data_IF_897620940927
#
_entry.id   IF_897620940927
#
_cell.length_a   1.000
_cell.length_b   1.000
_cell.length_c   1.000
_cell.angle_alpha   90.00
_cell.angle_beta   90.00
_cell.angle_gamma   90.00
#
_symmetry.space_group_name_H-M   'P 1'
#
loop_
_entity.id
_entity.type
_entity.pdbx_description
1 polymer ?
#
# COMPACT_ATOMS: atom_id res chain seq x y z
N UNK A 1 -6.16 13.63 -3.81
CA UNK A 1 -6.77 12.26 -3.09
C UNK A 1 -7.01 11.78 -3.49
N UNK A 2 -5.48 10.37 -3.65
CA UNK A 2 -5.74 9.33 -4.96
C UNK A 2 -7.18 8.47 -4.21
N UNK A 3 -7.88 8.11 -5.13
CA UNK A 3 -8.96 7.55 -4.21
C UNK A 3 -9.54 6.14 -5.33
N UNK A 4 -9.23 4.69 -5.23
CA UNK A 4 -9.63 3.73 -5.81
C UNK A 4 -10.91 3.57 -5.98
N UNK A 5 -11.29 3.45 -7.07
CA UNK A 5 -12.92 2.74 -7.62
C UNK A 5 -13.10 1.64 -6.29
N UNK A 6 -12.25 0.81 -6.52
CA UNK A 6 -12.74 -0.42 -5.71
C UNK A 6 -12.91 -0.11 -4.52
N UNK A 7 -12.01 0.94 -3.56
CA UNK A 7 -12.14 0.66 -1.79
C UNK A 7 -13.81 1.70 -2.11
N UNK A 8 -14.10 2.47 -2.95
CA UNK A 8 -15.72 2.90 -2.82
C UNK A 8 -16.65 2.24 -3.31
N UNK A 9 -16.42 1.40 -4.23
CA UNK A 9 -17.14 -0.18 -3.82
C UNK A 9 -17.65 -0.81 -2.55
N UNK A 10 -16.66 -0.98 -1.70
CA UNK A 10 -17.08 -1.33 -0.44
C UNK A 10 -18.16 -0.68 0.30
N UNK A 11 -18.15 0.79 -0.20
CA UNK A 11 -19.41 1.50 0.68
C UNK A 11 -20.69 1.93 0.10
N UNK A 12 -20.11 2.13 -0.99
CA UNK A 12 -21.60 2.52 -2.29
C UNK A 12 -21.48 1.32 -3.53
N UNK A 13 -22.41 0.90 -3.60
CA UNK A 13 -22.79 0.36 -4.61
C UNK A 13 -22.87 0.92 -6.34
N UNK A 14 -21.67 1.20 -6.62
CA UNK A 14 -21.07 1.87 -7.97
C UNK A 14 -21.61 1.35 -9.20
N UNK A 15 -22.91 1.32 -9.87
CA UNK A 15 -23.07 0.89 -11.21
C UNK A 15 -23.06 1.91 -12.28
N UNK A 16 -22.40 3.07 -12.16
CA UNK A 16 -22.02 4.10 -13.41
C UNK A 16 -20.57 3.50 -13.87
N UNK A 17 -20.03 3.85 -15.09
CA UNK A 17 -18.69 3.67 -15.29
C UNK A 17 -17.89 5.15 -14.60
N UNK A 18 -16.63 4.35 -14.97
CA UNK A 18 -15.92 5.62 -14.40
C UNK A 18 -15.47 7.70 -14.82
N UNK A 19 -15.74 7.35 -15.96
CA UNK A 19 -15.94 8.62 -16.45
C UNK A 19 -17.63 9.21 -16.32
N UNK A 20 -18.45 8.39 -16.03
CA UNK A 20 -19.86 9.13 -15.49
C UNK A 20 -19.53 9.45 -14.09
N UNK A 21 -18.73 8.76 -13.64
CA UNK A 21 -18.54 9.10 -12.06
C UNK A 21 -17.78 10.45 -11.58
N UNK A 22 -16.66 10.48 -12.87
CA UNK A 22 -16.12 11.62 -12.56
C UNK A 22 -16.83 13.03 -12.96
N UNK A 23 -18.06 12.63 -14.09
CA UNK A 23 -18.76 14.01 -14.28
C UNK A 23 -19.82 14.15 -13.24
N UNK A 24 -20.11 13.32 -12.10
CA UNK A 24 -20.66 13.55 -11.64
C UNK A 24 -19.93 14.15 -9.99
N UNK A 25 -18.84 13.90 -10.18
CA UNK A 25 -18.05 14.31 -9.09
C UNK A 25 -17.83 15.88 -9.13
N UNK A 26 -17.66 16.45 -10.72
CA UNK A 26 -17.13 17.61 -11.26
C UNK A 26 -18.84 18.57 -10.91
N UNK A 27 -19.89 17.62 -11.07
CA UNK A 27 -21.32 18.25 -10.64
C UNK A 27 -21.41 18.64 -9.77
N UNK A 28 -20.72 17.87 -8.63
CA UNK A 28 -21.43 18.79 -7.39
C UNK A 28 -20.10 19.05 -6.64
N UNK A 29 -18.86 19.55 -7.10
CA UNK A 29 -17.99 20.33 -6.69
C UNK A 29 -16.90 19.74 -6.57
N UNK A 30 -16.39 18.34 -6.54
CA UNK A 30 -14.90 18.25 -6.62
C UNK A 30 -14.54 18.35 -8.01
N UNK A 31 -13.15 18.29 -8.07
CA UNK A 31 -12.12 18.73 -9.23
C UNK A 31 -11.34 17.78 -9.27
N UNK A 32 -11.52 16.65 -9.92
CA UNK A 32 -10.71 15.39 -10.74
C UNK A 32 -9.68 15.74 -11.17
N UNK A 33 -8.57 16.01 -10.87
CA UNK A 33 -7.25 16.50 -11.28
C UNK A 33 -6.75 14.98 -12.77
N UNK A 34 -7.11 14.31 -12.23
CA UNK A 34 -6.28 13.03 -13.09
C UNK A 34 -7.82 11.63 -12.77
N UNK A 35 -7.83 11.32 -13.96
CA UNK A 35 -8.59 9.59 -13.65
C UNK A 35 -7.86 8.73 -14.95
N UNK A 36 -7.81 7.85 -14.29
CA UNK A 36 -7.03 6.67 -14.65
C UNK A 36 -7.40 5.37 -14.54
N UNK A 37 -6.76 4.47 -15.32
CA UNK A 37 -6.74 2.55 -15.56
C UNK A 37 -5.64 2.63 -14.91
N UNK A 38 -5.72 1.77 -14.12
CA UNK A 38 -4.17 1.27 -13.41
C UNK A 38 -3.86 -0.05 -14.02
N UNK A 39 -2.49 0.03 -14.53
CA UNK A 39 -2.27 -1.59 -15.34
C UNK A 39 -3.11 -1.04 -16.64
N UNK A 40 -3.45 -0.47 -17.44
CA UNK A 40 -3.81 -0.46 -18.39
C UNK A 40 -3.50 -1.06 -19.70
N UNK A 41 -1.87 -0.82 -19.68
CA UNK A 41 -0.86 -1.50 -20.85
C UNK A 41 -0.61 -2.84 -20.22
N UNK A 42 -0.26 -3.31 -19.44
CA UNK A 42 -0.08 -4.82 -19.04
C UNK A 42 -1.65 -5.65 -19.29
N UNK A 43 -1.18 -6.65 -20.30
CA UNK A 43 -2.09 -7.43 -20.46
C UNK A 43 -1.45 -9.28 -20.76
N UNK A 44 -1.93 -10.03 -20.51
CA UNK A 44 -2.00 -11.34 -20.54
C UNK A 44 -0.44 -12.13 -19.57
N UNK A 45 -0.64 -11.45 -18.64
CA UNK A 45 0.44 -11.86 -17.11
C UNK A 45 -0.45 -12.58 -16.36
N UNK A 46 0.56 -13.81 -15.84
CA UNK A 46 -0.01 -14.85 -15.41
C UNK A 46 0.67 -15.42 -14.14
N UNK A 47 0.36 -15.73 -12.93
CA UNK A 47 1.47 -16.69 -12.16
C UNK A 47 1.53 -17.42 -12.60
N UNK A 48 2.86 -17.26 -12.92
CA UNK A 48 3.89 -18.93 -13.24
C UNK A 48 4.73 -19.62 -11.64
N UNK A 49 4.30 -20.28 -11.47
CA UNK A 49 4.71 -21.16 -10.82
C UNK A 49 6.38 -22.39 -11.32
N UNK A 50 7.66 -21.75 -10.53
CA UNK A 50 8.70 -22.27 -11.10
C UNK A 50 8.67 -23.91 -10.71
N UNK A 51 8.53 -24.78 -11.77
CA UNK A 51 8.54 -26.14 -11.54
C UNK A 51 10.40 -26.60 -11.33
N UNK A 52 10.96 -26.40 -12.17
CA UNK A 52 12.51 -26.72 -12.06
C UNK A 52 13.85 -25.31 -12.53
N UNK A 53 14.28 -25.26 -12.29
CA UNK A 53 14.86 -23.98 -12.46
C UNK A 53 16.68 -24.52 -12.36
N UNK A 54 17.20 -24.78 -13.59
CA UNK A 54 18.90 -25.01 -14.37
C UNK A 54 19.73 -24.10 -14.86
N UNK A 55 20.71 -23.69 -14.02
CA UNK A 55 21.46 -22.79 -14.83
C UNK A 55 22.01 -23.17 -16.15
N UNK A 56 22.66 -22.30 -17.20
CA UNK A 56 22.73 -22.19 -18.20
C UNK A 56 24.42 -22.01 -18.13
N UNK A 57 24.87 -23.24 -18.30
CA UNK A 57 26.55 -23.74 -18.26
C UNK A 57 27.28 -21.96 -19.21
N UNK A 58 28.68 -21.65 -18.21
CA UNK A 58 29.00 -20.58 -18.72
C UNK A 58 28.12 -19.35 -19.15
N UNK A 59 27.01 -19.07 -18.86
CA UNK A 59 26.20 -17.70 -18.45
C UNK A 59 25.74 -17.50 -17.08
N UNK A 60 25.16 -15.92 -17.00
CA UNK A 60 23.72 -15.68 -15.76
C UNK A 60 22.58 -16.43 -15.96
N UNK A 61 22.56 -17.45 -17.05
CA UNK A 61 21.46 -17.61 -17.43
C UNK A 61 20.47 -18.88 -16.82
N UNK A 62 19.28 -18.63 -16.21
CA UNK A 62 18.63 -19.85 -16.00
C UNK A 62 17.21 -20.46 -16.71
N UNK A 63 17.62 -21.71 -16.79
CA UNK A 63 16.42 -22.40 -17.92
C UNK A 63 15.55 -22.97 -17.03
N UNK A 64 14.34 -22.34 -17.26
CA UNK A 64 13.54 -22.31 -16.36
C UNK A 64 11.84 -23.36 -16.46
N UNK A 65 11.59 -24.57 -15.88
CA UNK A 65 10.05 -24.90 -16.43
C UNK A 65 8.91 -24.24 -15.63
N UNK A 66 8.09 -23.38 -16.09
CA UNK A 66 7.36 -22.75 -15.27
C UNK A 66 5.74 -23.16 -15.43
N UNK A 67 5.17 -23.37 -14.62
CA UNK A 67 3.53 -23.94 -14.85
C UNK A 67 2.83 -22.21 -14.89
N UNK A 68 2.21 -22.60 -16.37
CA UNK A 68 1.21 -21.70 -16.11
C UNK A 68 -0.61 -21.94 -15.73
N UNK A 69 -0.65 -22.86 -15.15
CA UNK A 69 -2.02 -23.43 -14.98
C UNK A 69 -2.53 -23.92 -16.24
N UNK A 70 -3.55 -23.16 -16.60
CA UNK A 70 -4.55 -23.80 -17.95
C UNK A 70 -3.70 -23.56 -19.03
N UNK A 71 -2.15 -22.38 -19.33
CA UNK A 71 -1.38 -22.70 -20.21
C UNK A 71 -0.27 -23.39 -20.43
N UNK A 72 -0.16 -24.83 -19.44
CA UNK A 72 0.50 -25.75 -19.51
C UNK A 72 2.01 -25.18 -18.90
N UNK A 73 3.21 -26.44 -19.07
CA UNK A 73 4.06 -25.73 -18.70
C UNK A 73 5.07 -25.08 -19.66
N UNK A 74 5.55 -23.97 -19.81
CA UNK A 74 6.23 -22.99 -20.19
C UNK A 74 8.24 -23.33 -20.06
N UNK A 75 8.60 -23.10 -21.02
CA UNK A 75 10.41 -23.34 -20.76
C UNK A 75 10.63 -21.91 -21.01
N UNK A 76 10.86 -20.93 -20.28
CA UNK A 76 11.87 -19.65 -19.87
C UNK A 76 12.78 -19.70 -19.72
N UNK A 77 13.86 -18.86 -20.38
CA UNK A 77 15.01 -18.27 -19.87
C UNK A 77 15.03 -17.12 -19.43
N UNK A 78 15.48 -17.06 -17.94
CA UNK A 78 15.36 -16.11 -16.77
C UNK A 78 17.04 -15.50 -16.62
N UNK A 79 17.47 -14.52 -16.23
CA UNK A 79 18.28 -13.89 -16.02
C UNK A 79 18.43 -13.45 -14.86
N UNK A 80 17.14 -13.41 -13.90
CA UNK A 80 17.27 -12.77 -12.49
C UNK A 80 18.06 -13.58 -11.37
N UNK A 81 18.73 -13.07 -10.65
CA UNK A 81 19.67 -14.17 -9.60
C UNK A 81 18.21 -14.71 -8.85
N UNK A 82 17.33 -14.05 -8.17
CA UNK A 82 16.23 -14.37 -7.30
C UNK A 82 15.35 -16.00 -7.70
N UNK A 83 15.65 -16.14 -9.49
CA UNK A 83 14.53 -17.49 -9.81
C UNK A 83 15.01 -18.47 -9.14
N UNK A 84 14.31 -19.04 -8.53
CA UNK A 84 14.40 -20.09 -8.11
C UNK A 84 12.97 -21.23 -7.99
N UNK A 85 13.40 -22.69 -7.89
CA UNK A 85 12.44 -23.86 -8.18
C UNK A 85 10.86 -23.53 -6.56
N UNK A 86 9.77 -23.61 -7.06
CA UNK A 86 8.99 -23.32 -5.76
C UNK A 86 8.67 -21.68 -5.93
N UNK A 87 9.34 -20.94 -6.54
CA UNK A 87 8.91 -19.46 -6.60
C UNK A 87 7.73 -19.38 -7.21
N UNK A 88 7.05 -18.08 -7.34
CA UNK A 88 6.06 -17.49 -7.86
C UNK A 88 6.31 -16.47 -8.38
N UNK A 89 6.41 -16.48 -9.31
CA UNK A 89 5.96 -14.68 -10.22
C UNK A 89 5.50 -14.45 -11.62
N UNK A 90 5.24 -13.03 -11.57
CA UNK A 90 4.56 -12.83 -12.91
C UNK A 90 5.02 -13.24 -13.77
N UNK A 91 4.43 -14.18 -14.84
CA UNK A 91 4.81 -14.54 -16.24
C UNK A 91 4.00 -13.88 -17.27
N UNK A 92 4.41 -13.51 -18.19
CA UNK A 92 4.05 -12.71 -19.58
C UNK A 92 3.98 -13.72 -20.36
N UNK A 93 3.54 -13.81 -20.98
CA UNK A 93 3.08 -14.69 -22.11
C UNK A 93 3.40 -14.44 -23.05
N UNK A 94 3.57 -15.18 -24.37
CA UNK A 94 3.93 -14.81 -25.91
C UNK A 94 2.11 -13.89 -26.23
N UNK A 95 2.60 -12.41 -26.80
CA UNK A 95 1.46 -11.84 -26.64
C UNK A 95 0.91 -11.00 -25.53
N UNK A 96 1.65 -10.83 -24.72
CA UNK A 96 1.57 -10.28 -23.75
C UNK A 96 1.93 -8.57 -23.82
N UNK A 97 1.59 -7.60 -23.21
CA UNK A 97 2.11 -6.35 -23.15
C UNK A 97 2.37 -6.25 -21.47
N UNK A 98 3.96 -5.44 -22.03
CA UNK A 98 4.54 -4.95 -20.37
C UNK A 98 5.03 -4.01 -20.62
N UNK A 99 5.73 -3.19 -19.66
CA UNK A 99 6.53 -2.10 -19.84
C UNK A 99 7.88 -2.48 -20.60
N UNK A 100 8.75 -1.65 -21.32
CA UNK A 100 9.96 -1.71 -21.80
C UNK A 100 10.51 -0.98 -20.67
N UNK A 101 12.07 -1.17 -20.16
CA UNK A 101 12.63 -0.70 -19.43
C UNK A 101 13.64 0.12 -20.07
N UNK A 102 14.95 0.98 -20.01
CA UNK A 102 15.66 1.23 -20.63
C UNK A 102 17.13 0.79 -19.93
N UNK A 103 18.49 0.83 -20.00
CA UNK A 103 19.56 -0.01 -19.72
C UNK A 103 19.71 -0.09 -18.34
N UNK A 104 19.15 0.89 -17.66
CA UNK A 104 18.99 1.12 -16.22
C UNK A 104 18.16 -0.02 -15.33
N UNK A 105 17.18 -0.61 -15.96
CA UNK A 105 15.99 -1.34 -15.84
C UNK A 105 15.17 -0.80 -14.75
N UNK A 106 14.96 1.32 -14.73
CA UNK A 106 14.04 1.50 -13.76
C UNK A 106 13.63 2.29 -14.28
N UNK A 107 14.20 3.15 -15.96
CA UNK A 107 13.54 4.28 -16.49
C UNK A 107 12.42 3.74 -17.38
N UNK A 108 11.37 3.46 -17.46
CA UNK A 108 10.25 2.99 -18.62
C UNK A 108 9.97 3.45 -19.72
N UNK A 109 10.70 2.77 -20.88
CA UNK A 109 10.70 3.36 -22.16
C UNK A 109 9.17 3.39 -23.13
N UNK A 110 8.38 3.13 -22.50
CA UNK A 110 7.31 2.55 -23.19
C UNK A 110 6.64 1.10 -23.11
N UNK A 111 5.43 0.47 -23.85
CA UNK A 111 5.10 -0.80 -24.01
C UNK A 111 5.90 -1.92 -24.52
N UNK A 112 6.28 -2.94 -24.64
CA UNK A 112 6.60 -4.03 -25.36
C UNK A 112 5.47 -5.34 -25.42
N UNK A 113 5.59 -5.73 -26.34
CA UNK A 113 4.76 -7.48 -26.81
C UNK A 113 5.62 -8.19 -26.33
N UNK A 114 5.60 -9.44 -26.03
CA UNK A 114 6.05 -10.52 -25.89
C UNK A 114 5.93 -11.42 -26.31
N UNK A 115 7.55 -11.89 -27.12
CA UNK A 115 7.82 -12.36 -28.01
C UNK A 115 8.30 -14.35 -28.31
N UNK A 116 7.83 -15.05 -28.66
CA UNK A 116 9.08 -16.12 -28.66
C UNK A 116 10.37 -15.87 -29.09
N UNK A 117 11.17 -15.83 -27.67
CA UNK A 117 12.75 -15.35 -28.02
C UNK A 117 13.40 -17.08 -27.95
N UNK A 118 14.85 -16.70 -28.39
CA UNK A 118 15.98 -17.42 -28.21
C UNK A 118 16.94 -16.57 -27.60
N UNK A 119 17.44 -17.33 -26.53
CA UNK A 119 18.74 -16.95 -25.61
C UNK A 119 19.72 -17.81 -25.54
N UNK A 120 20.98 -17.72 -26.25
CA UNK A 120 22.22 -18.35 -25.76
C UNK A 120 21.61 -20.18 -26.54
N UNK A 121 20.87 -20.18 -27.74
CA UNK A 121 20.52 -21.72 -28.17
C UNK A 121 19.11 -21.99 -27.81
N UNK A 122 18.62 -21.62 -26.16
CA UNK A 122 17.61 -22.06 -25.39
C UNK A 122 16.27 -21.10 -25.74
N UNK A 123 15.58 -21.79 -26.33
CA UNK A 123 13.73 -21.49 -27.02
C UNK A 123 12.92 -21.05 -25.47
N UNK A 124 12.68 -19.27 -25.22
CA UNK A 124 12.16 -18.95 -24.31
C UNK A 124 10.81 -18.74 -24.92
N UNK A 125 9.52 -18.99 -24.38
CA UNK A 125 8.10 -18.88 -24.61
C UNK A 125 7.61 -18.51 -23.70
N UNK A 126 8.15 -16.94 -23.69
CA UNK A 126 7.14 -15.92 -22.35
C UNK A 126 8.81 -14.55 -21.75
N UNK A 127 8.03 -14.32 -20.81
CA UNK A 127 9.28 -13.54 -19.67
C UNK A 127 8.73 -13.68 -18.67
N UNK A 128 9.26 -13.82 -17.45
CA UNK A 128 9.32 -13.84 -16.16
C UNK A 128 9.44 -12.21 -15.91
N UNK A 129 8.28 -11.59 -14.89
CA UNK A 129 8.78 -10.15 -14.73
C UNK A 129 9.34 -9.70 -13.23
N UNK A 130 9.98 -8.85 -13.71
CA UNK A 130 10.42 -7.57 -12.54
C UNK A 130 9.02 -7.04 -12.20
N UNK A 131 8.78 -6.26 -11.18
CA UNK A 131 8.05 -5.29 -10.73
C UNK A 131 7.74 -3.66 -11.78
N UNK A 132 8.81 -3.55 -12.21
CA UNK A 132 9.21 -2.18 -13.07
C UNK A 132 8.24 -2.68 -14.58
N UNK A 133 9.13 -3.70 -14.66
CA UNK A 133 7.81 -3.99 -16.24
C UNK A 133 6.48 -4.37 -16.15
N UNK A 134 6.10 -4.44 -14.68
CA UNK A 134 4.38 -3.98 -14.87
C UNK A 134 3.99 -2.69 -13.88
N UNK A 135 4.86 -1.67 -14.24
CA UNK A 135 4.53 -0.18 -13.73
C UNK A 135 4.78 -0.51 -12.45
N UNK A 136 5.22 -1.08 -11.71
CA UNK A 136 5.42 -1.11 -9.90
C UNK A 136 6.38 -0.56 -9.83
N UNK A 137 6.53 0.82 -8.93
CA UNK A 137 7.80 1.04 -8.03
C UNK A 137 8.20 0.18 -6.72
N UNK A 138 9.41 0.17 -6.15
CA UNK A 138 9.64 0.09 -5.09
C UNK A 138 9.25 0.39 -4.08
N UNK A 139 8.85 1.94 -3.70
CA UNK A 139 8.48 2.84 -3.04
C UNK A 139 6.75 2.25 -2.37
N UNK A 140 6.16 1.56 -3.35
CA UNK A 140 5.03 1.57 -2.91
C UNK A 140 4.55 -0.15 -2.72
N UNK A 141 5.71 -1.03 -3.40
CA UNK A 141 5.79 -1.97 -3.86
C UNK A 141 6.54 -2.65 -3.28
N UNK A 142 6.93 -3.48 -2.04
CA UNK A 142 8.45 -3.49 -1.55
C UNK A 142 9.06 -5.06 -2.48
N UNK A 143 10.10 -4.54 -2.91
CA UNK A 143 10.46 -5.88 -3.91
C UNK A 143 10.06 -6.14 -5.52
N UNK A 144 9.38 -5.10 -5.89
CA UNK A 144 9.24 -4.15 -7.02
C UNK A 144 10.22 -3.89 -7.96
N UNK A 145 11.26 -3.48 -7.40
CA UNK A 145 12.97 -3.41 -8.06
C UNK A 145 13.34 -3.98 -8.75
N UNK A 146 14.50 -3.70 -10.03
CA UNK A 146 14.70 -4.00 -10.78
C UNK A 146 15.62 -5.22 -10.52
N UNK A 147 16.33 -5.35 -9.20
CA UNK A 147 17.28 -6.48 -8.90
C UNK A 147 17.12 -7.58 -8.83
N UNK A 148 16.02 -8.26 -9.95
CA UNK A 148 15.10 -9.31 -9.18
C UNK A 148 13.54 -9.59 -10.35
N UNK A 149 13.47 -10.87 -10.10
CA UNK A 149 11.88 -11.15 -10.49
C UNK A 149 10.49 -10.31 -8.92
N UNK A 150 9.66 -9.44 -9.29
CA UNK A 150 8.85 -9.67 -8.76
C UNK A 150 8.39 -11.54 -7.58
N UNK A 151 8.60 -11.22 -6.34
CA UNK A 151 7.75 -12.75 -5.77
C UNK A 151 6.01 -12.32 -5.37
N UNK A 152 5.38 -13.12 -6.30
CA UNK A 152 4.09 -13.01 -6.18
C UNK A 152 3.74 -13.96 -4.63
N UNK A 153 2.31 -13.41 -4.05
CA UNK A 153 2.08 -14.14 -2.99
C UNK A 153 2.02 -15.67 -2.54
N UNK A 154 2.30 -16.55 -1.42
CA UNK A 154 2.48 -17.88 -1.85
C UNK A 154 0.72 -18.60 -1.78
N UNK A 155 -0.08 -17.68 -1.91
CA UNK A 155 -1.57 -18.44 -2.47
C UNK A 155 -2.03 -18.35 -3.32
N UNK A 156 -1.02 -17.13 -4.19
CA UNK A 156 -1.69 -17.35 -5.84
C UNK A 156 -1.28 -18.31 -6.50
N UNK A 157 -2.18 -19.12 -7.51
CA UNK A 157 -2.53 -19.92 -8.05
C UNK A 157 -2.08 -19.87 -9.80
N UNK A 158 -1.08 -20.75 -9.85
CA UNK A 158 -0.70 -21.08 -11.41
C UNK A 158 -1.70 -20.72 -12.24
N UNK A 159 -1.21 -19.81 -13.44
CA UNK A 159 -2.22 -19.68 -14.32
C UNK A 159 -3.73 -18.23 -14.29
N UNK A 160 -3.56 -17.90 -12.81
CA UNK A 160 -4.00 -17.06 -12.24
C UNK A 160 -3.47 -15.31 -12.97
N UNK A 161 -4.81 -14.60 -13.19
CA UNK A 161 -4.33 -13.15 -13.45
C UNK A 161 -3.44 -12.18 -12.62
N UNK A 162 -2.53 -11.91 -13.02
CA UNK A 162 -1.44 -11.19 -11.53
C UNK A 162 -2.29 -9.57 -11.27
N UNK A 163 -2.62 -9.18 -12.20
CA UNK A 163 -3.89 -7.75 -11.89
C UNK A 163 -4.58 -7.50 -11.12
N UNK A 164 -5.32 -8.60 -10.88
CA UNK A 164 -5.76 -8.74 -9.49
C UNK A 164 -5.47 -8.49 -7.83
N UNK A 165 -4.28 -9.57 -7.98
CA UNK A 165 -3.52 -10.10 -7.29
C UNK A 165 -2.43 -8.41 -6.62
N UNK A 166 -2.30 -7.75 -7.60
CA UNK A 166 -1.20 -6.37 -7.52
C UNK A 166 -2.08 -5.44 -7.61
N UNK A 167 -3.16 -5.06 -7.61
CA UNK A 167 -4.03 -3.80 -7.99
C UNK A 167 -3.99 -3.33 -9.06
N UNK A 168 -3.65 -4.14 -10.18
CA UNK A 168 -3.33 -3.21 -11.56
C UNK A 168 -4.68 -3.68 -12.59
N UNK A 169 -6.21 -3.41 -11.85
CA UNK A 169 -7.57 -3.65 -12.05
C UNK A 169 -8.10 -2.69 -11.87
N UNK A 170 -7.78 -1.67 -11.17
CA UNK A 170 -8.69 -0.52 -10.93
C UNK A 170 -8.56 0.68 -11.48
N UNK A 171 -9.46 1.60 -11.15
CA UNK A 171 -9.13 3.05 -11.41
C UNK A 171 -9.19 3.71 -10.44
N UNK A 172 -8.27 4.65 -10.44
CA UNK A 172 -8.10 6.02 -9.62
C UNK A 172 -8.56 7.18 -10.24
N UNK A 173 -9.17 7.93 -8.89
CA UNK A 173 -9.37 9.47 -9.14
C UNK A 173 -8.20 10.03 -8.46
N UNK A 174 -7.36 11.19 -8.90
CA UNK A 174 -6.72 12.00 -8.05
C UNK A 174 -8.32 13.46 -7.91
N UNK A 175 -8.10 13.56 -6.38
CA UNK A 175 -9.15 14.57 -6.14
C UNK A 175 -8.72 15.47 -4.92
N UNK A 176 -8.57 16.69 -6.24
CA UNK A 176 -8.43 17.93 -4.99
C UNK A 176 -9.90 18.36 -4.01
N UNK A 177 -9.04 17.51 -2.86
CA UNK A 177 -9.60 18.21 -1.57
C UNK A 177 -9.44 19.74 -0.98
N UNK A 178 -10.55 20.41 -1.13
CA UNK A 178 -10.62 22.03 -0.80
C UNK A 178 -10.86 22.08 0.54
N UNK A 179 -9.97 23.00 1.16
CA UNK A 179 -9.24 23.51 2.83
C UNK A 179 -10.58 23.18 3.52
N UNK A 180 -11.83 23.20 2.86
CA UNK A 180 -13.85 23.31 3.69
C UNK A 180 -14.02 21.82 3.25
N UNK A 181 -13.36 21.39 2.76
CA UNK A 181 -13.82 19.84 3.20
C UNK A 181 -13.25 19.05 3.35
N UNK A 182 -12.98 18.56 4.91
CA UNK A 182 -11.58 18.09 5.69
C UNK A 182 -12.59 16.65 5.68
N UNK A 183 -13.56 16.78 5.83
CA UNK A 183 -14.35 15.22 5.72
C UNK A 183 -14.10 14.11 4.81
N UNK A 184 -13.65 15.07 3.68
CA UNK A 184 -13.58 14.33 2.80
C UNK A 184 -11.72 13.62 1.67
N UNK A 185 -11.08 14.08 3.47
CA UNK A 185 -9.99 13.17 2.89
C UNK A 185 -9.52 11.91 3.28
N UNK A 186 -10.48 11.07 3.06
CA UNK A 186 -10.69 10.01 3.44
C UNK A 186 -11.59 9.02 2.67
N UNK A 187 -11.40 8.18 2.23
CA UNK A 187 -12.19 6.98 0.90
C UNK A 187 -13.65 6.90 2.02
N UNK A 188 -14.06 6.96 3.08
CA UNK A 188 -15.40 6.83 3.81
C UNK A 188 -15.96 8.29 3.80
N UNK A 189 -15.30 9.56 4.01
CA UNK A 189 -16.14 10.75 3.43
C UNK A 189 -16.27 11.33 1.91
N UNK A 190 -15.33 10.85 1.10
CA UNK A 190 -15.68 10.52 -0.13
C UNK A 190 -16.29 9.65 -0.74
N UNK A 191 -16.99 8.51 0.01
CA UNK A 191 -17.91 7.57 -0.63
C UNK A 191 -19.40 7.89 -0.45
N UNK A 192 -19.28 8.63 0.92
CA UNK A 192 -20.76 9.06 1.53
C UNK A 192 -21.00 10.38 0.19
N UNK A 193 -20.03 11.41 -0.22
CA UNK A 193 -20.58 12.30 -1.41
C UNK A 193 -21.03 11.75 -2.57
N UNK A 194 -19.83 10.04 -3.20
CA UNK A 194 -20.79 9.58 -4.06
C UNK A 194 -21.69 8.74 -4.08
N UNK A 195 -22.18 8.21 -2.50
CA UNK A 195 -23.66 7.72 -2.63
C UNK A 195 -24.78 8.96 -2.51
N UNK A 196 -24.36 9.82 -1.96
CA UNK A 196 -25.30 11.29 -2.28
C UNK A 196 -25.24 11.48 -3.98
N UNK A 197 -24.24 11.59 -4.53
CA UNK A 197 -24.30 11.79 -5.99
C UNK A 197 -24.83 11.01 -6.23
N UNK A 198 -25.01 9.48 -6.64
CA UNK A 198 -25.55 8.57 -7.13
C UNK A 198 -26.96 8.38 -6.68
N UNK A 199 -27.49 8.93 -5.48
CA UNK A 199 -28.78 8.32 -5.00
C UNK A 199 -28.44 7.52 -4.32
N UNK A 200 -27.69 6.34 -4.13
CA UNK A 200 -27.52 5.13 -3.38
C UNK A 200 -27.11 5.49 -1.75
N UNK A 201 -27.26 4.10 -1.36
CA UNK A 201 -26.94 3.93 0.19
C UNK A 201 -25.88 3.70 0.57
N UNK A 202 -25.17 4.35 1.51
CA UNK A 202 -23.60 4.32 2.08
C UNK A 202 -23.78 3.21 3.32
N UNK A 203 -22.96 2.57 2.62
CA UNK A 203 -22.84 1.19 3.89
C UNK A 203 -22.02 1.47 5.15
N UNK A 204 -22.71 1.42 6.14
CA UNK A 204 -21.40 1.19 7.50
C UNK A 204 -19.77 0.15 7.58
N UNK A 205 -18.74 1.24 7.83
CA UNK A 205 -17.67 0.04 8.25
C UNK A 205 -17.90 -1.00 8.45
N UNK A 206 -17.64 -1.99 8.86
CA UNK A 206 -17.97 -3.23 9.50
C UNK A 206 -16.93 -3.45 10.75
N UNK A 207 -17.94 -3.60 11.87
CA UNK A 207 -17.01 -3.10 12.95
C UNK A 207 -17.09 -4.63 14.24
N UNK A 208 -17.23 -5.27 13.31
CA UNK A 208 -17.70 -7.03 14.01
C UNK A 208 -16.15 -7.82 14.34
N UNK A 209 -15.58 -7.18 15.91
CA UNK A 209 -14.33 -7.49 16.87
C UNK A 209 -14.85 -7.56 17.72
N UNK A 210 -14.41 -8.39 18.83
CA UNK A 210 -14.56 -8.83 20.21
C UNK A 210 -13.13 -8.04 21.02
N UNK A 211 -13.46 -7.27 21.74
CA UNK A 211 -11.99 -6.69 22.62
C UNK A 211 -12.28 -7.33 23.47
N UNK A 212 -11.07 -8.18 24.23
CA UNK A 212 -10.60 -8.85 25.46
C UNK A 212 -11.31 -7.92 26.53
N UNK A 213 -11.15 -8.35 27.93
CA UNK A 213 -11.37 -7.66 29.12
C UNK A 213 -9.86 -7.35 29.80
N UNK A 214 -8.92 -7.79 29.01
CA UNK A 214 -8.17 -7.46 29.83
C UNK A 214 -7.66 -5.95 30.02
N UNK A 215 -7.52 -5.63 30.83
CA UNK A 215 -6.71 -4.37 31.55
C UNK A 215 -5.50 -3.70 31.80
N UNK A 216 -4.71 -3.26 31.56
CA UNK A 216 -3.31 -2.49 32.24
C UNK A 216 -4.40 -1.90 33.47
N UNK A 217 -3.66 -2.34 34.61
CA UNK A 217 -4.41 -1.63 35.71
C UNK A 217 -3.33 -0.71 36.05
N UNK A 218 -2.44 -0.19 35.40
CA UNK A 218 -1.37 0.98 35.88
C UNK A 218 -0.98 1.82 34.68
N UNK A 219 -2.15 1.87 33.61
CA UNK A 219 -1.79 2.66 32.91
C UNK A 219 -2.72 3.62 32.41
N UNK A 220 -2.23 5.17 32.00
CA UNK A 220 -3.29 6.82 32.55
C UNK A 220 -2.97 7.09 31.19
N UNK A 221 -4.10 8.12 31.00
CA UNK A 221 -3.87 8.90 29.86
C UNK A 221 -4.35 9.97 30.38
N UNK A 222 -3.20 11.10 30.62
CA UNK A 222 -3.94 12.59 31.01
C UNK A 222 -3.90 13.38 29.99
N UNK A 223 -4.91 14.59 29.76
CA UNK A 223 -5.05 15.72 29.23
C UNK A 223 -4.88 16.98 29.48
N UNK A 224 -3.46 17.34 29.75
CA UNK A 224 -3.16 18.76 30.36
C UNK A 224 -3.69 20.10 30.00
N UNK A 225 -3.62 19.89 28.15
CA UNK A 225 -3.86 20.93 27.82
C UNK A 225 -5.33 20.90 26.54
N UNK A 226 -6.55 20.82 27.22
CA UNK A 226 -8.01 20.06 27.21
C UNK A 226 -8.40 21.21 26.31
N UNK A 227 -7.99 22.63 26.49
CA UNK A 227 -8.10 24.07 25.38
C UNK A 227 -7.83 23.70 23.88
N UNK A 228 -7.07 23.08 24.07
CA UNK A 228 -5.88 22.45 22.42
C UNK A 228 -6.63 20.92 21.95
N UNK A 229 -6.66 19.82 22.49
CA UNK A 229 -6.76 18.58 22.87
C UNK A 229 -7.85 18.16 23.76
N UNK A 230 -9.50 18.38 23.68
CA UNK A 230 -10.43 18.13 24.06
C UNK A 230 -10.66 16.82 24.51
N UNK A 231 -10.01 15.83 24.03
CA UNK A 231 -10.07 14.08 23.80
C UNK A 231 -8.91 13.41 23.47
N UNK A 232 -8.34 12.75 24.42
CA UNK A 232 -7.27 11.74 23.62
C UNK A 232 -7.58 10.49 24.03
N UNK A 233 -7.45 9.80 23.32
CA UNK A 233 -7.65 7.81 23.78
C UNK A 233 -6.68 7.13 23.72
N UNK A 234 -6.31 6.25 24.20
CA UNK A 234 -5.56 4.89 23.47
C UNK A 234 -6.17 3.55 23.75
N UNK A 235 -5.53 2.46 23.42
CA UNK A 235 -6.07 1.05 23.10
C UNK A 235 -4.21 0.55 23.72
N UNK A 236 -4.58 -0.53 24.54
CA UNK A 236 -3.68 -1.03 24.80
C UNK A 236 -3.97 -2.70 23.86
N UNK A 237 -3.33 -3.06 23.41
CA UNK A 237 -3.26 -4.15 22.29
C UNK A 237 -1.45 -5.09 22.90
N UNK A 238 -2.04 -6.24 23.33
CA UNK A 238 -1.04 -7.22 23.88
C UNK A 238 -0.33 -8.55 22.48
N UNK A 239 0.26 -9.11 22.41
CA UNK A 239 0.88 -10.06 21.90
C UNK A 239 1.06 -9.99 20.47
N UNK A 240 1.41 -8.35 20.17
CA UNK A 240 1.85 -8.27 18.45
C UNK A 240 3.22 -8.91 18.21
N UNK A 241 3.17 -9.43 16.93
CA UNK A 241 4.27 -9.71 16.26
C UNK A 241 4.56 -8.85 15.18
N UNK A 242 5.31 -8.02 15.07
CA UNK A 242 5.66 -7.32 13.69
C UNK A 242 6.21 -8.72 12.80
N UNK A 243 5.20 -7.95 11.66
CA UNK A 243 5.20 -8.70 10.06
C UNK A 243 4.57 -7.89 9.32
N UNK A 244 4.81 -8.37 7.96
CA UNK A 244 4.48 -7.95 6.63
C UNK A 244 3.05 -8.13 6.82
N UNK A 245 2.33 -6.54 5.90
CA UNK A 245 0.92 -6.65 5.98
C UNK A 245 -0.04 -7.65 4.95
N UNK A 246 -0.94 -7.90 5.37
CA UNK A 246 -1.57 -8.83 4.29
C UNK A 246 -1.95 -8.45 3.24
N UNK A 247 -1.73 -8.68 1.89
CA UNK A 247 -1.93 -8.58 0.47
C UNK A 247 -2.71 -7.53 -0.01
N UNK A 248 -3.96 -7.67 0.48
CA UNK A 248 -5.05 -7.25 0.11
C UNK A 248 -5.34 -5.15 0.97
N UNK A 249 -4.07 -5.62 2.08
CA UNK A 249 -3.95 -4.25 3.07
C UNK A 249 -2.80 -3.27 1.89
N UNK A 250 -1.84 -4.02 1.91
CA UNK A 250 -0.43 -3.22 1.15
C UNK A 250 -0.95 -2.77 -0.26
N UNK A 251 -1.83 -3.79 -0.90
CA UNK A 251 -2.55 -3.19 -2.41
C UNK A 251 -3.18 -2.14 -2.46
N UNK A 252 -4.27 -1.82 -1.38
CA UNK A 252 -4.97 -0.61 -0.96
C UNK A 252 -4.32 0.61 -0.73
N UNK A 253 -3.22 0.54 0.16
CA UNK A 253 -2.13 1.39 0.70
C UNK A 253 -1.76 1.70 -0.35
N UNK A 254 -1.15 0.79 -1.09
CA UNK A 254 0.05 1.01 -2.95
C UNK A 254 -1.01 2.05 -3.55
N UNK A 255 -2.15 1.75 -3.82
CA UNK A 255 -2.90 2.54 -4.78
C UNK A 255 -3.78 3.72 -4.37
N UNK A 256 -3.36 4.08 -2.91
CA UNK A 256 -3.64 5.82 -2.34
C UNK A 256 -2.24 6.28 -1.90
N UNK A 257 -0.93 6.16 -2.83
CA UNK A 257 0.28 6.39 -2.66
C UNK A 257 0.84 6.03 -1.18
N UNK A 258 0.99 4.90 -0.79
CA UNK A 258 1.38 4.44 0.40
C UNK A 258 2.18 3.27 0.45
N UNK A 259 3.34 3.42 0.70
CA UNK A 259 4.19 2.19 0.54
C UNK A 259 4.12 1.35 1.92
N UNK A 260 3.85 0.04 2.02
CA UNK A 260 4.00 -0.77 3.09
C UNK A 260 5.26 -0.59 3.96
N UNK A 261 5.01 -0.94 4.77
CA UNK A 261 6.53 -0.91 6.27
C UNK A 261 6.62 -2.15 7.18
N UNK A 262 5.19 -2.25 7.59
CA UNK A 262 4.69 -3.07 8.51
C UNK A 262 3.44 -3.26 9.51
N UNK A 263 2.72 -4.55 9.40
CA UNK A 263 1.52 -4.75 9.68
C UNK A 263 1.01 -3.58 10.84
N UNK A 264 1.88 -3.40 11.50
CA UNK A 264 1.68 -2.08 12.60
C UNK A 264 1.65 -1.08 12.39
N UNK A 265 2.49 -0.12 11.27
CA UNK A 265 2.07 0.86 10.81
C UNK A 265 1.05 0.87 9.82
N UNK A 266 1.17 0.03 8.55
CA UNK A 266 0.18 0.04 7.40
C UNK A 266 -1.33 0.40 8.06
N UNK A 267 -1.63 -1.17 9.23
CA UNK A 267 -3.00 -0.42 10.18
C UNK A 267 -3.26 0.91 10.33
N UNK A 268 -2.43 1.89 11.37
CA UNK A 268 -2.53 2.81 11.13
C UNK A 268 -2.77 3.81 10.26
N UNK A 269 -1.99 3.55 8.91
CA UNK A 269 -2.18 4.41 7.84
C UNK A 269 -3.46 3.92 6.81
N UNK A 270 -3.94 2.35 7.19
CA UNK A 270 -5.08 2.39 6.41
C UNK A 270 -6.11 2.42 7.17
N UNK A 271 -6.48 2.62 8.29
CA UNK A 271 -7.37 3.60 9.40
C UNK A 271 -7.80 5.05 9.06
N UNK A 272 -6.09 5.84 9.23
CA UNK A 272 -5.97 7.11 8.20
C UNK A 272 -6.94 7.36 6.99
N UNK A 273 -6.43 6.95 6.09
CA UNK A 273 -7.00 6.66 4.93
C UNK A 273 -8.33 6.42 4.58
N UNK A 274 -8.86 4.88 5.07
CA UNK A 274 -10.32 4.91 5.07
C UNK A 274 -11.36 5.43 5.80
N UNK A 275 -11.18 6.36 7.39
CA UNK A 275 -11.82 7.05 7.82
C UNK A 275 -11.35 8.53 8.39
N UNK A 276 -10.29 9.04 8.45
CA UNK A 276 -9.57 9.90 8.26
C UNK A 276 -9.29 10.16 9.69
N UNK A 277 -9.05 9.18 10.70
CA UNK A 277 -8.29 9.30 12.06
C UNK A 277 -6.96 9.01 12.16
N UNK A 278 -6.42 10.13 12.39
CA UNK A 278 -4.84 9.66 12.23
C UNK A 278 -4.38 9.14 13.88
N UNK A 279 -3.63 7.78 13.86
CA UNK A 279 -3.32 7.07 14.88
C UNK A 279 -1.80 7.17 14.68
N UNK A 280 -1.67 6.71 16.04
CA UNK A 280 0.24 6.73 16.54
C UNK A 280 0.10 5.00 17.49
N UNK A 281 1.23 4.23 17.04
CA UNK A 281 1.58 3.10 17.47
C UNK A 281 2.64 3.55 18.46
N UNK A 282 2.44 3.08 19.77
CA UNK A 282 4.05 3.34 20.83
C UNK A 282 4.17 1.48 21.04
N UNK A 283 5.29 0.97 21.39
CA UNK A 283 6.08 -0.10 21.72
C UNK A 283 5.66 0.51 23.49
N UNK A 284 4.86 -0.36 24.47
CA UNK A 284 5.03 -0.01 25.32
C UNK A 284 5.81 -0.15 26.37
N UNK A 285 6.96 -1.24 26.04
CA UNK A 285 8.43 -1.75 26.97
C UNK A 285 9.19 -0.18 26.65
N UNK A 286 8.64 0.59 25.59
CA UNK A 286 9.77 1.87 25.86
C UNK A 286 9.39 3.10 26.76
N UNK A 287 7.89 3.00 26.79
CA UNK A 287 7.37 4.32 27.34
C UNK A 287 7.51 3.98 28.99
N UNK A 288 8.04 5.28 29.66
CA UNK A 288 8.17 5.70 30.93
C UNK A 288 7.26 6.34 31.91
N UNK A 289 6.85 5.31 32.48
CA UNK A 289 5.86 5.90 33.31
C UNK A 289 4.26 5.50 33.70
N UNK A 290 4.28 4.40 32.35
CA UNK A 290 3.15 3.17 32.52
C UNK A 290 1.86 4.71 32.13
N UNK A 291 2.37 5.75 31.13
CA UNK A 291 1.30 6.95 31.09
C UNK A 291 1.42 7.73 30.18
N UNK A 292 0.48 8.32 29.37
CA UNK A 292 0.62 9.44 28.26
C UNK A 292 0.02 10.18 28.97
N UNK A 293 0.55 11.36 28.36
CA UNK A 293 0.35 12.77 28.43
C UNK A 293 0.36 13.93 27.81
N UNK A 294 -0.55 14.41 27.57
CA UNK A 294 -1.19 15.19 26.18
C UNK A 294 -0.71 16.84 27.16
N UNK A 295 0.23 17.63 26.59
CA UNK A 295 0.66 18.71 27.35
C UNK A 295 1.49 19.61 26.38
N UNK A 296 1.28 20.92 26.50
CA UNK A 296 1.89 22.12 25.80
C UNK A 296 3.58 21.45 26.06
N UNK A 297 4.54 22.15 25.06
CA UNK A 297 5.66 21.30 25.30
C UNK A 297 6.36 23.21 26.53
N UNK A 298 7.22 23.53 27.06
CA UNK A 298 7.77 23.95 27.73
C UNK A 298 8.81 25.06 27.14
N UNK A 299 8.89 26.23 27.19
CA UNK A 299 9.84 26.81 26.23
C UNK A 299 11.49 26.04 26.24
N UNK A 300 12.38 26.44 24.62
CA UNK A 300 12.99 25.39 24.88
C UNK A 300 13.23 23.60 24.80
N UNK A 301 12.22 23.56 25.25
CA UNK A 301 11.94 21.94 25.46
C UNK A 301 12.23 21.25 23.64
N UNK A 302 13.12 19.66 23.47
CA UNK A 302 13.54 19.52 22.58
C UNK A 302 12.96 17.95 22.06
N UNK A 303 12.52 17.96 21.12
CA UNK A 303 12.23 16.24 20.44
C UNK A 303 13.20 16.18 19.24
N UNK A 304 13.76 15.22 19.10
CA UNK A 304 14.14 14.79 17.47
C UNK A 304 12.86 13.19 17.16
N UNK A 305 12.63 13.81 15.93
CA UNK A 305 11.49 13.49 15.28
C UNK A 305 11.92 12.21 14.64
N UNK A 306 10.81 11.37 14.29
CA UNK A 306 11.47 10.05 13.23
C UNK A 306 12.33 10.08 11.57
N UNK A 307 11.95 11.62 11.21
CA UNK A 307 12.80 12.06 9.88
C UNK A 307 14.22 12.44 10.37
N UNK A 308 14.55 12.29 11.90
CA UNK A 308 16.20 12.27 12.57
C UNK A 308 16.43 14.23 12.37
N UNK A 309 15.31 15.11 12.98
CA UNK A 309 15.52 16.03 12.80
C UNK A 309 15.11 16.47 14.02
N UNK A 310 16.18 17.45 14.88
CA UNK A 310 15.78 18.29 16.07
C UNK A 310 15.07 19.25 15.91
N UNK A 311 14.46 19.41 16.67
CA UNK A 311 13.46 20.63 16.61
C UNK A 311 13.13 21.30 18.29
N UNK A 312 13.15 22.84 18.48
CA UNK A 312 13.09 23.43 19.84
C UNK A 312 11.82 24.14 19.84
N UNK A 313 11.07 23.47 20.79
CA UNK A 313 9.88 23.83 20.74
C UNK A 313 9.34 25.09 21.85
N UNK A 314 8.26 25.70 22.14
CA UNK A 314 7.44 26.38 22.99
C UNK A 314 6.07 26.19 23.41
N UNK A 315 5.70 26.98 24.39
CA UNK A 315 4.53 26.63 24.74
C UNK A 315 2.99 27.05 23.68
N UNK A 316 3.40 27.54 22.50
CA UNK A 316 2.60 27.01 21.59
C UNK A 316 1.99 25.86 21.00
N UNK A 317 3.26 24.69 21.31
CA UNK A 317 3.38 23.34 20.46
C UNK A 317 2.94 22.78 21.59
N UNK A 318 1.97 21.21 20.76
CA UNK A 318 1.30 20.73 21.84
C UNK A 318 2.37 19.08 21.58
N UNK A 319 2.37 18.53 22.95
CA UNK A 319 3.27 17.03 22.82
C UNK A 319 1.99 16.33 23.44
N UNK A 320 2.95 14.31 22.93
CA UNK A 320 2.22 13.15 23.60
C UNK A 320 3.83 12.99 24.22
N UNK A 321 3.23 12.61 25.19
CA UNK A 321 4.90 12.81 26.26
C UNK A 321 4.10 11.62 26.90
N UNK A 322 5.55 10.59 27.35
CA UNK A 322 5.15 9.12 28.37
C UNK A 322 5.50 10.06 29.73
N UNK A 323 5.31 9.53 30.77
CA UNK A 323 5.49 9.96 32.05
C UNK A 323 6.70 10.80 32.86
N UNK A 324 7.02 10.97 31.70
CA UNK A 324 9.02 11.52 31.51
C UNK A 324 9.11 12.92 30.77
N UNK A 325 8.87 11.96 29.09
CA UNK A 325 9.49 12.89 28.33
C UNK A 325 8.42 12.68 26.91
N UNK A 326 8.70 14.04 26.20
CA UNK A 326 8.04 13.95 24.70
C UNK A 326 8.26 12.91 23.64
N UNK A 327 7.06 11.89 23.07
CA UNK A 327 7.66 10.83 22.63
C UNK A 327 6.39 11.25 20.99
N UNK A 328 6.21 12.39 21.06
CA UNK A 328 5.66 12.48 19.64
C UNK A 328 5.25 14.55 20.05
N UNK A 329 5.60 15.26 18.72
CA UNK A 329 4.91 16.07 18.08
C UNK A 329 3.44 16.05 17.74
N UNK A 330 2.54 16.69 18.66
CA UNK A 330 0.86 15.83 18.46
C UNK A 330 0.38 16.51 16.99
N UNK A 331 -0.09 15.58 16.41
CA UNK A 331 -0.97 15.89 15.16
C UNK A 331 0.38 16.07 13.79
N UNK A 332 2.02 16.00 14.21
CA UNK A 332 2.76 15.95 13.17
C UNK A 332 3.56 15.03 12.72
N UNK A 333 4.27 14.73 14.04
CA UNK A 333 5.56 13.41 13.82
C UNK A 333 5.74 12.85 14.77
N UNK A 334 5.96 11.35 14.79
CA UNK A 334 6.26 10.68 16.13
C UNK A 334 7.79 11.18 16.46
N UNK A 335 8.14 10.86 17.87
CA UNK A 335 9.73 10.81 17.95
C UNK A 335 10.28 10.23 18.33
N UNK A 336 11.64 9.71 18.43
CA UNK A 336 12.59 8.83 18.18
C UNK A 336 12.30 8.36 20.22
#
# INVERSE_FOLDING_TARGET
>A
MLTPLSWLKDYVDIDVTPKELEEKLFSCGFEVEESYEVGKDISNVVVGLVEKCEPIPETHLSLCQVNAGAYGTLQICCGADNVKAGGKYPLALIGATVYATAKDHVTIEGVMEIKQGKLRGYDSYGMLCSGVELGLNEDLYPGAGYNGLLVLPEDAKAGDDVKPILGLDDWIFDIAITANRPDCQCIYGMAREVAAVLGKELKEPALDYTADDVKKENFKVSVLAQDICPRYTAHYVHDVKISESPAWMRKRLALVGIGSISNVVDITNFVLKELGQPMHAFDYSYLEGDEIVVRRANDGEKIVTLDEKEFELNSYNLFICDGKKPVALAGIMGGL
#
